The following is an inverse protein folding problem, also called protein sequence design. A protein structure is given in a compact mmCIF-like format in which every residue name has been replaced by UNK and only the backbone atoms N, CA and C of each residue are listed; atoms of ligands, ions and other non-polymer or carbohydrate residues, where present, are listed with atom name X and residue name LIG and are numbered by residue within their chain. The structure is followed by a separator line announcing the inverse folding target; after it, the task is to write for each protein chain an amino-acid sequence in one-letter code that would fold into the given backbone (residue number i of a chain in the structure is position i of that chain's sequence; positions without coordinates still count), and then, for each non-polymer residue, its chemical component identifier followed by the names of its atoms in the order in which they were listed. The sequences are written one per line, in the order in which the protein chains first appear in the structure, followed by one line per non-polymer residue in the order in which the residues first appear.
data_IF_362297213257
#
_entry.id   IF_362297213257
#
_cell.length_a   1.000
_cell.length_b   1.000
_cell.length_c   1.000
_cell.angle_alpha   90.00
_cell.angle_beta   90.00
_cell.angle_gamma   90.00
#
_symmetry.space_group_name_H-M   'P 1'
#
loop_
_entity.id
_entity.type
_entity.pdbx_description
1 polymer ?
#
# COMPACT_ATOMS: atom_id res chain seq x y z
N UNK A 1 -31.03 -3.18 -9.69
CA UNK A 1 -29.17 -3.78 -9.51
C UNK A 1 -29.82 -4.77 -8.43
N UNK A 2 -29.14 -6.33 -8.71
CA UNK A 2 -29.44 -7.06 -7.66
C UNK A 2 -27.59 -7.03 -6.66
N UNK A 3 -28.12 -6.61 -5.95
CA UNK A 3 -26.40 -6.83 -4.90
C UNK A 3 -26.50 -8.64 -4.65
N UNK A 4 -25.61 -9.08 -4.75
CA UNK A 4 -24.70 -10.19 -3.92
C UNK A 4 -23.68 -9.89 -3.55
N UNK A 5 -23.68 -10.98 -2.46
CA UNK A 5 -23.16 -11.08 -1.31
C UNK A 5 -22.08 -12.03 -1.87
N UNK A 6 -20.58 -11.78 -2.39
CA UNK A 6 -20.14 -13.49 -2.19
C UNK A 6 -18.73 -13.53 -1.50
N UNK A 7 -17.72 -14.19 -0.89
CA UNK A 7 -17.04 -14.30 -0.15
C UNK A 7 -15.22 -14.35 -1.35
N UNK A 8 -14.86 -13.73 -0.76
CA UNK A 8 -13.18 -13.79 -1.62
C UNK A 8 -12.80 -15.00 -0.81
N UNK A 9 -11.88 -15.61 -1.69
CA UNK A 9 -11.27 -16.73 -1.33
C UNK A 9 -9.75 -16.71 -2.29
N UNK A 10 -8.66 -16.98 -1.34
CA UNK A 10 -7.32 -16.63 -1.36
C UNK A 10 -7.07 -18.41 -1.75
N UNK A 11 -6.92 -18.53 -3.42
CA UNK A 11 -6.08 -19.69 -3.84
C UNK A 11 -4.69 -19.69 -4.57
N UNK A 12 -3.63 -20.16 -4.11
CA UNK A 12 -2.14 -20.42 -4.64
C UNK A 12 -1.87 -18.33 -4.63
N UNK A 13 -1.70 -17.67 -5.47
CA UNK A 13 -1.16 -16.30 -5.44
C UNK A 13 -2.61 -15.59 -6.43
N UNK A 14 -3.64 -15.90 -6.25
CA UNK A 14 -4.84 -15.38 -6.49
C UNK A 14 -5.65 -15.22 -5.69
N UNK A 15 -6.85 -13.92 -5.47
CA UNK A 15 -7.74 -13.90 -5.10
C UNK A 15 -9.45 -14.11 -6.24
N UNK A 16 -9.71 -15.38 -5.59
CA UNK A 16 -11.20 -15.87 -6.49
C UNK A 16 -12.41 -15.48 -5.59
N UNK A 17 -13.01 -15.08 -6.74
CA UNK A 17 -14.57 -14.66 -6.08
C UNK A 17 -15.41 -16.18 -6.42
N UNK A 18 -16.15 -17.17 -5.15
CA UNK A 18 -16.94 -18.08 -5.96
C UNK A 18 -18.38 -17.70 -5.54
N UNK A 19 -18.93 -18.04 -6.73
CA UNK A 19 -20.32 -17.57 -7.08
C UNK A 19 -20.78 -18.84 -7.00
N UNK A 20 -21.92 -18.50 -6.02
CA UNK A 20 -22.64 -20.26 -5.51
C UNK A 20 -23.67 -20.46 -6.60
N UNK A 21 -23.82 -21.73 -6.70
CA UNK A 21 -24.06 -22.38 -7.86
C UNK A 21 -25.52 -22.18 -8.22
N UNK A 22 -26.59 -21.63 -7.33
CA UNK A 22 -27.63 -21.04 -7.58
C UNK A 22 -27.88 -20.06 -8.20
N UNK A 23 -26.55 -18.70 -7.75
CA UNK A 23 -26.52 -17.97 -8.91
C UNK A 23 -26.07 -18.08 -10.45
N UNK A 24 -25.18 -18.72 -10.22
CA UNK A 24 -24.85 -19.14 -11.39
C UNK A 24 -25.84 -19.98 -12.68
N UNK A 25 -26.76 -20.67 -11.63
CA UNK A 25 -27.82 -21.28 -12.31
C UNK A 25 -28.61 -20.19 -12.96
N UNK A 26 -29.36 -19.00 -12.10
CA UNK A 26 -30.29 -18.12 -12.23
C UNK A 26 -29.39 -17.01 -13.05
N UNK A 27 -28.75 -16.97 -13.55
CA UNK A 27 -28.03 -16.30 -14.32
C UNK A 27 -27.63 -17.14 -15.48
N UNK A 28 -27.47 -18.39 -15.89
CA UNK A 28 -27.34 -19.24 -17.14
C UNK A 28 -25.62 -18.93 -17.39
N UNK A 29 -25.12 -18.88 -16.07
CA UNK A 29 -23.37 -18.42 -16.61
C UNK A 29 -22.68 -19.98 -16.82
N UNK A 30 -22.24 -20.14 -17.59
CA UNK A 30 -21.76 -21.13 -17.76
C UNK A 30 -19.77 -21.25 -17.83
N UNK A 31 -19.00 -22.35 -17.88
CA UNK A 31 -18.01 -22.58 -18.13
C UNK A 31 -16.95 -22.05 -18.96
N UNK A 32 -16.27 -21.00 -19.03
CA UNK A 32 -15.52 -20.32 -19.36
C UNK A 32 -16.43 -19.28 -20.57
N UNK A 33 -17.24 -18.69 -20.15
CA UNK A 33 -17.98 -17.31 -20.52
C UNK A 33 -17.53 -16.15 -19.88
N UNK A 34 -16.85 -15.26 -20.28
CA UNK A 34 -16.41 -13.66 -20.07
C UNK A 34 -17.88 -13.21 -18.88
N UNK A 35 -17.42 -12.86 -18.02
CA UNK A 35 -18.39 -11.86 -17.14
C UNK A 35 -18.11 -11.03 -16.78
N UNK A 36 -18.75 -9.42 -17.13
CA UNK A 36 -18.63 -8.35 -16.16
C UNK A 36 -18.65 -8.53 -14.47
N UNK A 37 -18.08 -7.80 -13.72
CA UNK A 37 -18.02 -8.08 -12.27
C UNK A 37 -17.81 -6.40 -11.73
N UNK A 38 -18.87 -5.60 -11.21
CA UNK A 38 -18.75 -4.73 -10.70
C UNK A 38 -18.12 -4.77 -9.25
N UNK A 39 -17.33 -4.25 -8.56
CA UNK A 39 -16.68 -4.52 -7.15
C UNK A 39 -17.00 -3.52 -6.27
N UNK A 40 -17.91 -3.23 -5.42
CA UNK A 40 -17.75 -1.81 -5.24
C UNK A 40 -17.75 -2.36 -3.38
N UNK A 41 -16.19 -2.35 -3.06
CA UNK A 41 -15.97 -2.20 -2.05
C UNK A 41 -16.87 -0.62 -0.85
N UNK A 42 -16.90 -0.94 0.25
CA UNK A 42 -17.11 0.43 1.16
C UNK A 42 -15.66 0.96 0.97
N UNK A 43 -15.29 2.33 0.84
CA UNK A 43 -14.38 3.03 0.79
C UNK A 43 -13.96 2.93 2.42
N UNK A 44 -13.09 1.73 2.83
CA UNK A 44 -12.12 2.64 3.79
C UNK A 44 -11.60 3.46 3.13
N UNK A 45 -11.06 4.92 4.03
CA UNK A 45 -10.50 6.21 3.42
C UNK A 45 -9.24 5.92 2.97
N UNK A 46 -8.92 4.75 1.75
CA UNK A 46 -7.96 4.59 1.71
C UNK A 46 -7.70 4.30 -0.32
N UNK A 47 -9.50 3.96 -0.07
CA UNK A 47 -9.70 3.27 -2.04
C UNK A 47 -10.07 4.78 -2.75
N UNK A 48 -10.46 5.99 -1.94
CA UNK A 48 -11.21 7.12 -2.90
C UNK A 48 -10.21 7.86 -3.39
N UNK A 49 -8.89 7.80 -3.09
CA UNK A 49 -8.19 8.43 -3.21
C UNK A 49 -6.94 7.75 -4.27
N UNK A 50 -6.41 6.55 -4.12
CA UNK A 50 -6.17 6.08 -5.55
C UNK A 50 -6.18 5.30 -6.75
N UNK A 51 -7.82 5.64 -6.37
CA UNK A 51 -8.77 5.53 -7.68
C UNK A 51 -9.19 6.86 -8.36
N UNK A 52 -8.27 7.77 -8.96
CA UNK A 52 -9.26 8.60 -9.52
C UNK A 52 -10.21 8.51 -10.85
N UNK A 53 -11.05 9.11 -10.92
CA UNK A 53 -12.02 8.79 -12.03
C UNK A 53 -11.67 8.75 -13.30
N UNK A 54 -10.19 8.05 -13.64
CA UNK A 54 -10.35 8.02 -15.23
C UNK A 54 -10.36 6.17 -14.60
N UNK A 55 -11.05 6.11 -15.63
CA UNK A 55 -11.66 4.53 -15.85
C UNK A 55 -10.84 3.41 -17.16
N UNK A 56 -9.83 4.45 -17.39
CA UNK A 56 -9.22 3.69 -18.69
C UNK A 56 -7.47 2.96 -18.72
N UNK A 57 -7.64 3.12 -17.43
CA UNK A 57 -5.88 2.38 -17.34
C UNK A 57 -6.23 2.18 -15.72
N UNK A 58 -5.48 0.81 -15.68
CA UNK A 58 -4.92 0.19 -14.33
C UNK A 58 -3.60 0.81 -14.23
N UNK A 59 -3.75 2.03 -13.83
CA UNK A 59 -2.22 2.21 -13.44
C UNK A 59 -1.59 1.28 -12.24
N UNK A 60 -1.18 0.48 -12.14
CA UNK A 60 0.01 -0.16 -11.15
C UNK A 60 0.10 1.13 -10.22
N UNK A 61 -0.52 0.65 -8.96
CA UNK A 61 0.68 1.42 -7.91
C UNK A 61 1.91 1.06 -7.93
N UNK A 62 2.52 1.85 -8.47
CA UNK A 62 4.08 1.98 -8.24
C UNK A 62 4.57 2.55 -7.21
N UNK A 63 3.94 3.38 -6.35
CA UNK A 63 4.47 4.00 -5.38
C UNK A 63 3.33 4.56 -4.36
N UNK A 64 3.74 5.01 -3.11
CA UNK A 64 3.04 5.73 -1.94
C UNK A 64 3.56 6.76 -1.41
N UNK A 65 2.79 7.37 -1.13
CA UNK A 65 3.30 8.73 0.18
C UNK A 65 2.94 9.18 1.43
N UNK A 66 4.03 8.56 2.27
CA UNK A 66 3.60 8.73 3.54
C UNK A 66 3.47 9.96 4.36
N UNK A 67 2.13 10.71 4.64
CA UNK A 67 2.16 11.76 5.43
C UNK A 67 2.97 11.69 6.36
N UNK A 68 4.01 12.49 7.80
CA UNK A 68 4.30 11.87 8.88
C UNK A 68 4.10 12.97 9.65
N UNK A 69 3.42 14.18 9.51
CA UNK A 69 2.48 15.08 10.34
C UNK A 69 2.33 14.75 12.05
N UNK A 70 1.81 13.52 11.80
CA UNK A 70 1.06 12.66 12.98
C UNK A 70 2.19 12.05 14.08
N UNK A 71 3.39 11.20 13.43
CA UNK A 71 4.12 11.16 13.87
C UNK A 71 5.44 11.15 13.65
N UNK A 72 5.80 12.60 13.44
CA UNK A 72 6.86 13.87 13.18
C UNK A 72 8.07 13.42 14.87
N UNK A 73 7.43 13.53 15.84
CA UNK A 73 8.16 13.67 16.41
C UNK A 73 8.70 11.90 17.44
N UNK A 74 7.76 10.96 16.85
CA UNK A 74 8.37 9.37 16.90
C UNK A 74 9.48 9.21 16.43
N UNK A 75 9.39 9.55 14.83
CA UNK A 75 10.38 9.73 13.90
C UNK A 75 11.84 10.78 14.17
N UNK A 76 11.77 11.38 14.56
CA UNK A 76 12.85 12.48 14.60
C UNK A 76 13.54 12.12 16.51
N UNK A 77 12.56 11.56 17.05
CA UNK A 77 13.44 11.22 18.26
C UNK A 77 13.85 9.69 18.67
N UNK A 78 12.80 8.66 17.73
CA UNK A 78 13.13 7.60 18.35
C UNK A 78 13.60 6.64 16.55
N UNK A 79 13.45 7.34 15.54
CA UNK A 79 14.25 7.17 14.26
C UNK A 79 13.47 5.73 13.97
N UNK A 80 11.91 6.02 14.04
CA UNK A 80 11.11 5.35 13.38
C UNK A 80 10.11 5.83 12.77
N UNK A 81 10.08 5.00 11.50
CA UNK A 81 8.63 5.74 10.32
C UNK A 81 7.50 4.87 10.67
N UNK A 82 6.16 5.67 11.11
CA UNK A 82 4.83 4.94 10.83
C UNK A 82 4.53 4.32 9.11
N UNK A 83 4.12 3.39 9.22
CA UNK A 83 3.39 3.04 7.92
C UNK A 83 1.73 2.84 8.23
N UNK A 84 1.05 3.75 8.27
CA UNK A 84 -0.46 3.38 8.30
C UNK A 84 -0.90 2.28 7.61
N UNK A 85 -2.01 1.92 8.26
CA UNK A 85 -2.74 0.53 7.52
C UNK A 85 -3.11 0.63 6.79
N UNK A 86 -3.76 1.49 5.92
CA UNK A 86 -4.08 1.85 4.88
C UNK A 86 -3.12 1.61 3.65
N UNK A 87 -1.88 1.50 3.95
CA UNK A 87 -0.69 1.28 2.95
C UNK A 87 0.13 0.02 3.43
N UNK A 88 -0.08 -0.92 4.33
CA UNK A 88 0.67 -2.28 4.75
C UNK A 88 0.98 -2.74 3.78
N UNK A 89 -0.27 -2.88 3.14
CA UNK A 89 -0.87 -4.11 1.72
C UNK A 89 0.77 -3.48 0.70
N UNK A 90 1.42 -2.39 0.45
CA UNK A 90 2.23 -2.23 -0.36
C UNK A 90 3.47 -3.07 0.26
N UNK A 91 3.64 -3.97 1.12
CA UNK A 91 5.19 -4.23 1.77
C UNK A 91 4.68 -5.79 2.10
N UNK A 92 5.56 -6.77 2.11
CA UNK A 92 5.85 -7.86 2.80
C UNK A 92 4.79 -8.02 3.92
N UNK A 93 4.20 -8.58 3.89
CA UNK A 93 3.44 -9.10 5.53
C UNK A 93 4.35 -8.97 6.55
N UNK A 94 4.25 -8.70 8.01
CA UNK A 94 4.46 -8.12 9.08
C UNK A 94 5.81 -9.28 9.46
N UNK A 95 7.06 -8.84 10.05
CA UNK A 95 8.64 -9.28 10.38
C UNK A 95 8.72 -9.75 9.15
N UNK A 96 8.26 -10.00 7.87
CA UNK A 96 9.42 -10.41 6.56
C UNK A 96 10.62 -9.12 6.47
N UNK A 97 11.43 -9.54 6.14
CA UNK A 97 12.50 -8.29 5.73
C UNK A 97 12.48 -8.07 4.32
N UNK A 98 12.62 -6.77 4.08
CA UNK A 98 12.74 -6.06 2.15
C UNK A 98 14.02 -4.98 2.49
N UNK A 99 14.25 -4.33 1.78
CA UNK A 99 15.18 -3.52 0.90
C UNK A 99 14.60 -2.31 1.23
N UNK A 100 15.13 -1.18 1.11
CA UNK A 100 14.90 0.42 1.16
C UNK A 100 16.19 0.83 0.25
N UNK A 101 16.27 1.29 -0.87
CA UNK A 101 17.41 1.51 -1.53
C UNK A 101 17.34 3.61 -1.25
N UNK A 102 17.92 3.95 -0.46
CA UNK A 102 18.29 4.98 0.16
C UNK A 102 19.38 6.32 -0.45
N UNK A 103 19.61 7.24 -0.35
CA UNK A 103 20.63 8.39 -0.43
C UNK A 103 21.60 7.91 0.87
N UNK A 104 21.58 6.79 1.61
CA UNK A 104 22.66 6.45 2.39
C UNK A 104 22.88 5.12 2.64
N UNK A 105 22.23 4.64 0.84
CA UNK A 105 22.45 3.13 0.39
C UNK A 105 21.49 2.26 0.84
N UNK A 106 21.72 0.87 0.78
CA UNK A 106 20.69 -0.16 1.14
C UNK A 106 20.41 -0.16 2.61
N UNK A 107 18.86 -0.44 3.16
CA UNK A 107 18.64 -0.31 4.41
C UNK A 107 17.86 -1.80 4.45
N UNK A 108 18.24 -2.67 5.09
CA UNK A 108 17.42 -3.71 5.28
C UNK A 108 16.38 -3.71 6.57
N UNK A 109 14.98 -3.57 6.52
CA UNK A 109 14.00 -3.06 7.68
C UNK A 109 12.94 -4.41 7.36
N UNK A 110 11.83 -4.36 8.27
CA UNK A 110 10.23 -4.76 8.64
C UNK A 110 9.45 -4.18 8.72
N UNK A 111 8.15 -4.35 8.40
CA UNK A 111 7.14 -3.62 9.52
C UNK A 111 7.09 -4.67 10.90
N UNK A 112 7.51 -3.44 11.64
CA UNK A 112 6.86 -4.37 13.01
C UNK A 112 5.26 -4.55 13.25
N UNK A 113 4.93 -5.23 14.40
CA UNK A 113 3.23 -5.06 14.81
C UNK A 113 2.85 -4.00 14.62
N UNK A 114 3.44 -3.44 15.76
CA UNK A 114 3.02 -1.86 15.31
C UNK A 114 3.06 -0.83 14.63
N UNK A 115 3.26 -1.32 13.29
CA UNK A 115 3.53 -0.70 12.20
C UNK A 115 4.39 -0.16 11.90
N UNK A 116 5.85 0.00 12.43
CA UNK A 116 6.86 0.58 12.00
C UNK A 116 7.88 0.32 11.30
N UNK A 117 8.80 0.98 10.78
CA UNK A 117 10.02 0.56 10.39
C UNK A 117 11.00 1.39 11.43
N UNK A 118 11.65 0.10 12.23
CA UNK A 118 12.38 0.44 12.96
C UNK A 118 14.12 0.02 12.51
N UNK A 119 14.41 -1.03 12.24
CA UNK A 119 15.71 -1.75 11.48
C UNK A 119 16.66 -0.82 10.51
N UNK A 120 17.51 -0.39 10.76
CA UNK A 120 18.72 0.74 10.08
C UNK A 120 18.04 1.89 9.95
N UNK A 121 16.77 2.25 10.40
CA UNK A 121 16.70 3.52 10.00
C UNK A 121 17.22 4.79 10.56
N UNK A 122 17.76 4.77 12.10
CA UNK A 122 18.79 5.37 12.33
C UNK A 122 19.44 6.70 11.13
N UNK A 123 20.06 5.59 10.49
CA UNK A 123 21.93 6.48 9.61
C UNK A 123 20.69 7.03 8.86
N UNK A 124 19.56 6.92 8.21
CA UNK A 124 18.76 7.44 7.59
C UNK A 124 18.09 8.61 8.12
N UNK A 125 17.80 8.55 9.36
CA UNK A 125 17.05 9.86 10.11
C UNK A 125 18.37 11.18 10.31
N UNK A 126 19.41 10.26 10.56
CA UNK A 126 20.87 11.61 11.27
C UNK A 126 21.18 12.08 9.90
N UNK A 127 20.93 11.67 8.50
CA UNK A 127 21.20 12.46 7.64
C UNK A 127 20.55 13.23 7.34
N UNK A 128 18.64 12.98 6.92
CA UNK A 128 17.73 13.34 6.21
C UNK A 128 17.00 14.48 7.37
N UNK A 129 17.14 14.20 9.06
CA UNK A 129 16.65 14.67 9.63
C UNK A 129 17.26 16.02 10.01
N UNK A 130 16.31 16.73 10.98
CA UNK A 130 15.27 16.45 11.62
C UNK A 130 14.23 16.66 10.68
N UNK A 131 12.95 16.11 10.30
CA UNK A 131 12.02 16.08 9.35
C UNK A 131 11.10 17.00 9.73
N UNK A 132 10.08 17.54 8.89
CA UNK A 132 9.18 18.84 8.93
C UNK A 132 7.88 18.63 8.94
N UNK A 133 6.56 18.85 9.43
CA UNK A 133 5.44 18.92 9.03
C UNK A 133 5.17 18.81 7.82
N UNK A 134 5.40 20.01 6.90
CA UNK A 134 5.45 19.69 5.34
C UNK A 134 6.28 18.55 4.32
N UNK A 135 7.11 17.72 5.16
CA UNK A 135 7.90 16.49 4.71
C UNK A 135 6.90 15.38 4.52
N UNK A 136 7.36 14.98 3.28
CA UNK A 136 6.36 13.30 3.02
C UNK A 136 7.31 12.21 2.50
N UNK A 137 7.61 11.36 3.35
CA UNK A 137 8.10 10.01 2.67
C UNK A 137 7.67 9.66 1.16
N UNK A 138 8.25 9.20 0.13
CA UNK A 138 7.69 8.44 -0.90
C UNK A 138 8.62 7.24 -1.07
N UNK A 139 7.64 6.14 -1.36
CA UNK A 139 8.04 4.51 -1.09
C UNK A 139 8.12 4.04 -2.57
N UNK A 140 8.60 3.72 -3.21
CA UNK A 140 8.35 2.99 -4.41
C UNK A 140 9.08 1.83 -4.87
N UNK A 141 8.31 1.21 -5.74
CA UNK A 141 8.75 -0.31 -5.98
C UNK A 141 10.20 -0.58 -6.93
N UNK A 142 10.65 -1.09 -6.86
CA UNK A 142 12.25 -1.18 -7.37
C UNK A 142 11.75 -2.81 -8.39
N UNK A 143 11.82 -3.31 -7.65
CA UNK A 143 11.83 -4.88 -8.03
C UNK A 143 11.34 -5.11 -6.79
N UNK A 144 9.47 -5.92 -7.37
CA UNK A 144 8.55 -6.70 -6.00
C UNK A 144 9.26 -8.47 -5.57
N UNK A 145 9.97 -9.10 -6.69
CA UNK A 145 10.72 -10.65 -6.47
C UNK A 145 11.53 -10.25 -5.81
N UNK A 146 12.66 -9.34 -5.33
CA UNK A 146 13.72 -8.83 -4.89
C UNK A 146 13.02 -8.35 -3.25
N UNK A 147 12.10 -8.14 -3.68
CA UNK A 147 11.30 -7.13 -1.81
C UNK A 147 12.43 -6.11 -2.31
N UNK A 148 12.13 -5.10 -2.88
CA UNK A 148 13.05 -3.96 -2.94
C UNK A 148 12.37 -2.48 -3.41
N UNK A 149 12.69 -1.54 -2.73
CA UNK A 149 11.77 -0.26 -2.76
C UNK A 149 12.82 0.89 -2.91
N UNK A 150 12.40 1.68 -3.51
CA UNK A 150 13.05 3.16 -3.02
C UNK A 150 12.18 4.24 -1.94
N UNK A 151 13.39 4.75 -1.23
CA UNK A 151 12.45 5.37 -0.58
C UNK A 151 13.56 6.98 -0.24
N UNK A 152 12.87 7.90 -0.38
CA UNK A 152 13.13 9.36 -0.71
C UNK A 152 12.39 10.26 -0.09
N UNK A 153 12.68 11.28 0.58
CA UNK A 153 11.79 12.74 1.08
C UNK A 153 11.61 13.64 -0.07
N UNK A 154 10.46 13.84 -0.17
CA UNK A 154 9.75 15.18 -0.80
C UNK A 154 9.18 15.98 -0.35
N UNK A 155 8.83 16.98 -0.72
CA UNK A 155 8.20 18.28 0.07
C UNK A 155 6.47 18.07 -0.16
N UNK A 156 5.60 17.97 0.46
CA UNK A 156 4.16 17.89 0.65
C UNK A 156 3.77 19.29 -0.19
N UNK A 157 3.12 18.92 -1.81
CA UNK A 157 2.39 19.66 -2.86
C UNK A 157 1.79 21.04 -1.56
N UNK A 158 1.52 21.88 -1.37
CA UNK A 158 0.47 22.57 -0.68
C UNK A 158 -0.91 22.52 -1.27
N UNK A 159 -1.80 21.86 -0.50
CA UNK A 159 -3.01 21.97 -1.27
C UNK A 159 -3.39 23.42 -1.42
N UNK A 160 -3.82 24.10 -2.23
CA UNK A 160 -4.44 24.87 -3.24
C UNK A 160 -5.80 25.06 -2.51
N UNK A 161 -6.06 26.35 -1.34
CA UNK A 161 -7.44 26.06 -0.50
C UNK A 161 -7.92 27.15 -1.77
#
# INVERSE_FOLDING_TARGET
MRLIHVKLEKIKNGLFVKIPDLIAKSLHLREGEDIEISIHSEPSFAQGELWGDNTDEIEEINGIYLDISEDLHTLNMYNRIYVPEKYRFFFPAEDIDFYLSTNVGHIKTHITASGYFTKGMRSWVEVNGPLDVNDQIHISIVDEKKKMYAMSITNAVPKEN
#
